data_IF_408311509933
#
_entry.id   IF_408311509933
#
_cell.length_a   1.000
_cell.length_b   1.000
_cell.length_c   1.000
_cell.angle_alpha   90.00
_cell.angle_beta   90.00
_cell.angle_gamma   90.00
#
_symmetry.space_group_name_H-M   'P 1'
#
loop_
_entity.id
_entity.type
_entity.pdbx_description
1 polymer ?
#
# COMPACT_ATOMS: atom_id res chain seq x y z
N UNK A 1 -31.43 15.26 34.37
CA UNK A 1 -30.20 14.89 34.32
C UNK A 1 -29.10 16.19 33.80
N UNK A 2 -28.32 16.37 34.61
CA UNK A 2 -27.57 17.69 34.77
C UNK A 2 -26.29 17.02 34.18
N UNK A 3 -26.25 17.31 32.89
CA UNK A 3 -25.45 16.69 31.97
C UNK A 3 -24.20 17.77 32.47
N UNK A 4 -23.13 16.88 32.77
CA UNK A 4 -21.71 17.57 33.29
C UNK A 4 -21.43 18.39 32.09
N UNK A 5 -21.16 19.74 32.03
CA UNK A 5 -20.38 20.31 31.30
C UNK A 5 -18.92 19.34 30.54
N UNK A 6 -18.27 18.74 31.56
CA UNK A 6 -16.96 18.28 31.51
C UNK A 6 -17.29 17.02 30.73
N UNK A 7 -18.16 16.02 30.73
CA UNK A 7 -18.41 15.06 29.85
C UNK A 7 -18.29 15.36 28.30
N UNK A 8 -19.79 16.20 28.15
CA UNK A 8 -20.18 16.75 26.94
C UNK A 8 -18.80 17.03 26.31
N UNK A 9 -17.53 17.82 26.96
CA UNK A 9 -16.45 18.66 26.17
C UNK A 9 -15.52 17.37 26.06
N UNK A 10 -16.00 16.45 27.01
CA UNK A 10 -14.74 15.02 26.59
C UNK A 10 -15.30 14.28 25.61
N UNK A 11 -16.60 13.62 25.26
CA UNK A 11 -17.23 13.64 24.46
C UNK A 11 -16.45 13.90 22.48
N UNK A 12 -16.63 15.27 23.32
CA UNK A 12 -16.73 16.26 21.86
C UNK A 12 -15.30 16.04 21.07
N UNK A 13 -13.92 16.36 22.06
CA UNK A 13 -12.84 15.96 21.76
C UNK A 13 -12.20 14.37 21.19
N UNK A 14 -13.01 13.40 21.97
CA UNK A 14 -12.78 12.15 21.51
C UNK A 14 -13.42 12.05 20.38
N UNK A 15 -14.42 12.19 19.75
CA UNK A 15 -15.30 11.96 18.76
C UNK A 15 -14.38 12.69 17.56
N UNK A 16 -13.91 13.98 17.71
CA UNK A 16 -12.83 14.65 16.83
C UNK A 16 -11.84 13.51 16.89
N UNK A 17 -11.28 13.28 18.08
CA UNK A 17 -9.79 12.61 17.75
C UNK A 17 -10.17 10.91 17.28
N UNK A 18 -11.00 10.62 16.98
CA UNK A 18 -11.25 9.20 16.50
C UNK A 18 -11.75 9.52 14.78
N UNK A 19 -12.63 10.72 14.35
CA UNK A 19 -12.90 11.03 13.07
C UNK A 19 -11.17 11.59 12.41
N UNK A 20 -10.25 12.36 13.49
CA UNK A 20 -9.22 12.88 12.43
C UNK A 20 -8.36 11.96 12.30
N UNK A 21 -7.77 10.58 13.42
CA UNK A 21 -7.14 9.63 13.07
C UNK A 21 -8.08 8.55 11.78
N UNK A 22 -9.28 8.50 11.83
CA UNK A 22 -9.84 7.75 10.59
C UNK A 22 -9.36 7.79 9.30
N UNK A 23 -9.56 9.41 9.17
CA UNK A 23 -9.39 10.20 8.07
C UNK A 23 -8.82 11.29 7.78
N UNK A 24 -7.31 11.58 7.43
CA UNK A 24 -6.53 12.76 7.22
C UNK A 24 -6.92 14.10 6.70
N UNK A 25 -7.87 13.94 5.93
CA UNK A 25 -9.01 14.91 5.23
C UNK A 25 -10.12 15.26 5.95
N UNK A 26 -10.54 14.59 6.92
CA UNK A 26 -11.10 14.79 8.28
C UNK A 26 -10.53 15.71 9.11
N UNK A 27 -9.06 15.78 9.17
CA UNK A 27 -8.70 16.35 10.28
C UNK A 27 -9.30 18.06 10.39
N UNK A 28 -8.90 18.41 9.20
CA UNK A 28 -9.35 19.99 9.18
C UNK A 28 -11.02 20.26 9.80
N UNK A 29 -11.82 19.16 9.37
CA UNK A 29 -13.54 19.52 9.91
C UNK A 29 -13.26 19.16 11.15
N UNK A 30 -12.43 18.29 11.96
CA UNK A 30 -12.19 18.21 13.73
C UNK A 30 -12.05 19.20 14.22
N UNK A 31 -11.29 19.82 13.92
CA UNK A 31 -10.60 21.32 14.59
C UNK A 31 -11.63 21.78 15.22
N UNK A 32 -12.28 22.45 14.44
CA UNK A 32 -13.48 23.14 15.24
C UNK A 32 -14.36 22.79 16.58
N UNK A 33 -14.68 21.24 16.24
CA UNK A 33 -15.38 20.22 17.13
C UNK A 33 -14.43 20.37 18.40
N UNK A 34 -13.18 20.06 18.15
CA UNK A 34 -12.12 19.92 19.35
C UNK A 34 -11.92 21.20 19.80
N UNK A 35 -11.86 22.58 19.12
CA UNK A 35 -12.12 23.52 20.33
C UNK A 35 -13.15 23.81 20.56
N UNK A 36 -14.17 23.47 20.49
CA UNK A 36 -16.06 23.48 21.07
C UNK A 36 -15.55 22.43 22.25
N UNK A 37 -15.29 21.55 22.38
CA UNK A 37 -15.14 20.04 23.42
C UNK A 37 -13.99 20.71 24.61
N UNK A 38 -13.15 21.36 24.14
CA UNK A 38 -12.15 22.08 25.15
C UNK A 38 -12.99 23.37 25.74
N UNK A 39 -13.22 23.96 24.86
CA UNK A 39 -13.89 24.94 26.03
C UNK A 39 -14.89 24.65 27.30
N UNK A 40 -15.70 23.65 26.29
CA UNK A 40 -16.71 22.89 27.47
C UNK A 40 -15.99 22.21 28.68
N UNK A 41 -14.90 21.30 28.43
CA UNK A 41 -14.18 21.20 29.36
C UNK A 41 -13.15 22.07 30.38
N UNK A 42 -13.27 23.70 29.88
CA UNK A 42 -12.14 24.58 30.31
C UNK A 42 -13.71 25.29 31.54
N UNK A 43 -14.44 25.59 30.75
CA UNK A 43 -15.60 26.09 31.86
C UNK A 43 -15.89 25.60 32.71
N UNK A 44 -15.65 24.17 33.03
CA UNK A 44 -16.24 22.75 33.60
C UNK A 44 -15.63 23.19 35.44
N UNK A 45 -16.13 22.57 36.27
CA UNK A 45 -15.85 23.00 37.64
C UNK A 45 -14.80 21.94 38.31
N UNK A 46 -14.38 21.35 37.26
CA UNK A 46 -13.56 19.88 38.21
C UNK A 46 -11.56 20.40 38.26
N UNK A 47 -10.88 20.25 38.59
CA UNK A 47 -9.68 20.20 38.88
C UNK A 47 -9.26 20.43 37.80
N UNK A 48 -7.89 21.65 37.78
CA UNK A 48 -7.02 22.08 36.66
C UNK A 48 -6.38 20.83 36.04
N UNK A 49 -5.88 19.87 36.70
CA UNK A 49 -5.31 18.57 36.09
C UNK A 49 -5.92 17.57 34.90
N UNK A 50 -7.01 17.12 35.47
CA UNK A 50 -8.18 16.65 34.71
C UNK A 50 -8.40 17.47 33.12
N UNK A 51 -8.30 18.62 33.17
CA UNK A 51 -8.82 19.93 32.17
C UNK A 51 -7.47 19.82 30.99
N UNK A 52 -6.62 19.62 31.84
CA UNK A 52 -5.14 19.67 30.58
C UNK A 52 -5.08 18.15 30.30
N UNK A 53 -5.58 17.07 31.33
CA UNK A 53 -5.24 15.94 30.76
C UNK A 53 -5.78 15.80 29.59
N UNK A 54 -7.29 15.96 29.27
CA UNK A 54 -8.69 15.64 28.61
C UNK A 54 -8.25 16.95 27.36
N UNK A 55 -7.35 17.56 26.83
CA UNK A 55 -7.36 18.51 26.33
C UNK A 55 -5.37 18.15 25.56
N UNK A 56 -4.53 17.85 26.32
CA UNK A 56 -3.29 17.72 25.95
C UNK A 56 -2.76 15.82 25.49
N UNK A 57 -3.70 14.98 26.18
CA UNK A 57 -3.56 13.77 26.01
C UNK A 57 -3.51 13.43 24.43
N UNK A 58 -5.29 13.52 24.05
CA UNK A 58 -5.59 13.80 22.10
C UNK A 58 -4.51 13.79 21.05
N UNK A 59 -3.67 15.23 21.94
CA UNK A 59 -2.70 16.11 21.06
C UNK A 59 -1.47 15.21 20.57
N UNK A 60 -0.86 14.60 21.88
CA UNK A 60 -0.01 14.02 21.92
C UNK A 60 0.05 12.43 21.58
N UNK A 61 -0.99 11.78 21.32
CA UNK A 61 -1.12 10.63 21.47
C UNK A 61 -1.73 10.71 19.61
N UNK A 62 -1.92 11.99 19.04
CA UNK A 62 -2.08 11.98 17.36
C UNK A 62 -1.27 11.37 16.67
N UNK A 63 0.22 11.44 17.14
CA UNK A 63 1.00 11.03 16.00
C UNK A 63 1.60 9.36 16.32
N UNK A 64 1.46 9.22 17.44
CA UNK A 64 2.00 7.79 17.69
C UNK A 64 0.48 7.08 17.03
N UNK A 65 -0.88 7.55 17.55
CA UNK A 65 -1.67 6.30 16.48
C UNK A 65 -1.42 6.68 15.34
N UNK A 66 -1.64 7.48 14.30
CA UNK A 66 -1.32 7.38 12.77
C UNK A 66 0.10 6.80 12.79
N UNK A 67 0.87 6.96 13.33
CA UNK A 67 2.03 5.72 12.92
C UNK A 67 1.98 4.37 12.83
N UNK A 68 1.46 4.16 14.13
CA UNK A 68 0.78 2.85 14.23
C UNK A 68 -0.16 2.05 13.79
N UNK A 69 -1.41 2.77 12.98
CA UNK A 69 -2.20 3.02 11.78
C UNK A 69 -1.26 2.48 10.53
N UNK A 70 -0.36 3.30 10.10
CA UNK A 70 0.95 3.40 8.59
C UNK A 70 1.50 1.57 8.89
N UNK A 71 1.29 1.48 10.11
CA UNK A 71 2.55 0.45 10.45
C UNK A 71 1.33 -1.19 9.98
N UNK A 72 0.29 -0.70 10.73
CA UNK A 72 -1.11 -1.61 10.21
C UNK A 72 -1.28 -1.83 8.90
N UNK A 73 -1.44 -0.51 8.60
CA UNK A 73 -1.91 -0.64 7.18
C UNK A 73 -0.98 -1.02 6.00
N UNK A 74 0.57 -0.75 5.83
CA UNK A 74 1.69 -1.87 5.75
C UNK A 74 1.18 -3.47 5.36
N UNK A 75 1.56 -3.82 7.01
CA UNK A 75 1.19 -5.40 6.84
C UNK A 75 0.38 -5.42 6.33
N UNK A 76 -0.92 -5.09 6.20
CA UNK A 76 -2.14 -6.06 5.87
C UNK A 76 -1.96 -5.47 4.77
N UNK A 77 -1.77 -4.57 4.15
CA UNK A 77 -1.71 -4.22 2.59
C UNK A 77 0.23 -4.62 1.99
N UNK A 78 0.61 -6.07 2.90
CA UNK A 78 1.79 -6.75 2.11
C UNK A 78 1.44 -7.96 1.14
N UNK A 79 2.08 -7.58 -0.07
CA UNK A 79 1.72 -8.55 -1.10
C UNK A 79 2.91 -9.57 -1.60
N UNK A 80 3.35 -10.31 -1.13
CA UNK A 80 4.46 -11.40 -1.76
C UNK A 80 4.27 -11.76 -3.12
N UNK A 81 5.66 -11.25 -4.15
CA UNK A 81 5.26 -12.41 -5.07
C UNK A 81 6.82 -13.15 -5.26
N UNK A 82 6.55 -14.62 -5.57
CA UNK A 82 7.43 -15.49 -6.06
C UNK A 82 7.92 -15.39 -7.51
N UNK A 83 9.53 -14.68 -7.66
CA UNK A 83 9.36 -14.79 -8.86
C UNK A 83 10.18 -16.41 -9.41
N UNK A 84 10.24 -16.89 -10.38
CA UNK A 84 11.21 -18.01 -11.05
C UNK A 84 12.52 -17.92 -10.86
N UNK A 85 13.17 -19.32 -10.31
CA UNK A 85 14.30 -18.65 -10.16
C UNK A 85 15.19 -18.48 -11.51
N UNK A 86 16.68 -17.92 -11.16
CA UNK A 86 16.96 -17.51 -11.87
C UNK A 86 16.58 -16.52 -13.41
N UNK A 87 15.18 -15.78 -12.90
CA UNK A 87 14.66 -15.38 -14.04
C UNK A 87 15.77 -13.92 -13.88
N UNK A 88 15.72 -13.26 -15.16
CA UNK A 88 16.22 -11.93 -15.56
C UNK A 88 15.53 -11.40 -16.65
N UNK A 89 14.95 -10.12 -16.44
CA UNK A 89 14.09 -9.50 -17.63
C UNK A 89 12.48 -9.15 -17.47
N UNK A 90 12.02 -8.74 -18.13
CA UNK A 90 10.59 -7.76 -17.79
C UNK A 90 9.42 -9.10 -16.69
N UNK A 91 8.97 -8.53 -16.22
CA UNK A 91 7.65 -8.92 -15.35
C UNK A 91 6.53 -7.97 -15.76
N UNK A 92 5.30 -8.52 -15.56
CA UNK A 92 4.03 -8.23 -15.73
C UNK A 92 3.08 -8.20 -14.65
N UNK A 93 2.31 -7.26 -14.09
CA UNK A 93 1.15 -7.84 -13.23
C UNK A 93 -0.18 -7.22 -14.01
N UNK A 94 -0.97 -8.18 -14.28
CA UNK A 94 -2.21 -7.81 -14.60
C UNK A 94 -2.96 -7.98 -13.55
N UNK A 95 -3.69 -6.46 -13.66
CA UNK A 95 -5.26 -6.75 -12.53
C UNK A 95 -6.27 -6.54 -12.80
N UNK A 96 -7.57 -6.83 -12.29
CA UNK A 96 -8.90 -6.94 -12.19
C UNK A 96 -9.49 -7.64 -13.38
N UNK A 97 -8.73 -8.42 -13.63
CA UNK A 97 -9.07 -9.75 -14.61
C UNK A 97 -10.04 -11.34 -13.89
N UNK A 98 -11.14 -10.97 -14.11
CA UNK A 98 -12.13 -12.24 -13.59
C UNK A 98 -11.39 -13.89 -13.48
N UNK A 99 -10.24 -14.24 -14.53
CA UNK A 99 -10.23 -15.22 -14.85
C UNK A 99 -8.19 -15.47 -14.03
N UNK A 100 -8.25 -14.54 -13.63
CA UNK A 100 -6.97 -13.95 -12.76
C UNK A 100 -6.62 -14.83 -11.62
N UNK A 101 -5.59 -15.00 -11.10
CA UNK A 101 -4.97 -15.93 -10.29
C UNK A 101 -5.50 -14.77 -8.24
N UNK A 102 -6.42 -16.09 -7.69
CA UNK A 102 -6.86 -15.44 -6.44
C UNK A 102 -5.73 -15.32 -5.52
N UNK A 103 -5.99 -14.54 -4.61
CA UNK A 103 -4.90 -14.28 -3.57
C UNK A 103 -4.69 -15.63 -2.50
N UNK A 104 -3.70 -16.53 -2.64
CA UNK A 104 -3.29 -17.67 -2.04
C UNK A 104 -3.58 -17.10 -0.14
N UNK A 105 -4.33 -17.01 0.29
CA UNK A 105 -4.27 -16.80 2.25
C UNK A 105 -3.67 -17.86 2.52
N UNK A 106 -3.55 -18.54 2.41
CA UNK A 106 -2.35 -20.28 3.34
C UNK A 106 -0.87 -19.33 2.94
N UNK A 107 -0.64 -19.42 1.80
CA UNK A 107 0.88 -19.01 1.39
C UNK A 107 1.27 -17.33 1.56
N UNK A 108 0.01 -16.62 1.78
CA UNK A 108 -0.08 -15.31 1.80
C UNK A 108 0.99 -14.70 -0.10
N UNK A 109 1.47 -15.69 -1.02
CA UNK A 109 1.76 -14.83 -1.94
C UNK A 109 0.99 -15.48 -3.85
N UNK A 110 1.69 -14.94 -4.41
CA UNK A 110 1.70 -15.12 -6.04
C UNK A 110 2.64 -15.65 -6.47
N UNK A 111 2.74 -16.44 -7.74
CA UNK A 111 3.74 -16.83 -8.32
C UNK A 111 3.82 -16.77 -9.72
N UNK A 112 4.67 -15.87 -10.06
CA UNK A 112 4.66 -15.43 -11.52
C UNK A 112 5.38 -16.65 -12.47
N UNK A 113 4.63 -16.85 -13.27
CA UNK A 113 5.46 -17.93 -14.32
C UNK A 113 6.29 -17.95 -15.18
N UNK A 114 6.61 -18.87 -15.71
CA UNK A 114 8.28 -18.68 -16.37
C UNK A 114 8.23 -17.72 -17.30
N UNK A 115 7.09 -17.43 -17.98
CA UNK A 115 7.03 -16.11 -18.99
C UNK A 115 6.78 -14.75 -18.42
N UNK A 116 7.06 -14.65 -17.23
CA UNK A 116 7.08 -13.27 -16.50
C UNK A 116 5.65 -12.20 -16.70
N UNK A 117 4.75 -12.84 -17.00
CA UNK A 117 3.67 -12.09 -17.19
C UNK A 117 2.25 -12.64 -16.07
N UNK A 118 2.31 -12.78 -15.01
CA UNK A 118 1.08 -12.49 -13.83
C UNK A 118 -0.18 -12.13 -14.24
N UNK A 119 -1.45 -12.71 -13.97
CA UNK A 119 -2.99 -12.33 -14.10
C UNK A 119 -3.41 -12.04 -13.22
N UNK A 120 -3.95 -11.52 -12.33
CA UNK A 120 -5.00 -11.37 -10.87
C UNK A 120 -6.33 -11.04 -11.24
N UNK A 121 -6.83 -11.87 -10.22
CA UNK A 121 -8.42 -11.12 -9.92
C UNK A 121 -8.28 -9.74 -8.93
N UNK A 122 -7.36 -9.62 -8.33
CA UNK A 122 -7.41 -8.32 -7.65
C UNK A 122 -7.46 -7.47 -7.91
N UNK A 123 -7.30 -6.33 -7.06
CA UNK A 123 -7.74 -4.59 -7.75
C UNK A 123 -6.47 -4.18 -8.11
N UNK A 124 -5.94 -3.48 -8.96
CA UNK A 124 -5.28 -2.75 -8.92
C UNK A 124 -4.61 -1.50 -7.95
N UNK A 125 -3.34 -1.64 -7.27
CA UNK A 125 -3.05 -0.72 -6.50
C UNK A 125 -1.40 -0.25 -5.90
N UNK A 126 -1.21 0.56 -6.99
CA UNK A 126 -0.14 1.07 -7.23
C UNK A 126 1.31 0.27 -6.85
N UNK A 127 1.38 -0.96 -7.49
CA UNK A 127 2.06 -1.83 -6.69
C UNK A 127 2.44 -1.30 -5.38
N UNK A 128 1.85 -0.67 -4.01
CA UNK A 128 2.22 -0.39 -3.03
C UNK A 128 2.34 -2.01 -2.42
N UNK A 129 3.30 -1.70 -1.61
CA UNK A 129 4.52 -2.61 -0.34
C UNK A 129 4.14 -4.33 -0.98
N UNK A 130 4.82 -4.03 -2.66
CA UNK A 130 5.21 -5.54 -2.93
C UNK A 130 6.30 -5.77 -2.61
N UNK A 131 6.35 -7.00 -2.24
CA UNK A 131 7.53 -7.88 -2.09
C UNK A 131 7.90 -8.55 -2.98
N UNK A 132 9.32 -9.02 -3.57
CA UNK A 132 9.49 -10.27 -4.29
C UNK A 132 10.71 -10.73 -3.90
N UNK A 133 10.58 -12.01 -4.10
CA UNK A 133 11.61 -13.14 -3.45
C UNK A 133 11.79 -14.13 -4.79
N UNK A 134 12.79 -15.18 -4.49
CA UNK A 134 13.11 -15.81 -5.16
C UNK A 134 13.16 -17.37 -4.29
N UNK A 135 13.08 -18.95 -4.71
CA UNK A 135 13.14 -19.61 -3.87
C UNK A 135 14.12 -20.31 -4.04
N UNK A 136 15.51 -20.39 -3.13
CA UNK A 136 16.53 -20.91 -3.02
C UNK A 136 16.15 -22.56 -2.92
N UNK A 137 17.32 -23.51 -3.24
CA UNK A 137 17.80 -24.99 -2.78
C UNK A 137 17.10 -25.18 -2.13
N UNK A 138 16.91 -24.46 -1.24
CA UNK A 138 16.38 -24.97 0.43
C UNK A 138 14.85 -25.30 0.48
N UNK A 139 13.60 -24.30 -0.69
CA UNK A 139 12.95 -24.16 -0.70
C UNK A 139 12.83 -22.77 0.33
N UNK A 140 13.42 -22.06 0.78
CA UNK A 140 13.55 -20.62 1.66
C UNK A 140 13.05 -19.57 0.80
N UNK A 141 12.52 -18.57 1.29
CA UNK A 141 12.76 -16.74 0.13
C UNK A 141 13.30 -16.50 0.76
N UNK A 142 14.18 -15.81 -0.56
CA UNK A 142 15.30 -14.95 -0.59
C UNK A 142 14.61 -13.24 -1.23
N UNK A 143 14.63 -12.40 -0.75
CA UNK A 143 13.93 -11.23 -0.83
C UNK A 143 14.83 -10.23 -1.85
N UNK A 144 14.27 -10.20 -3.11
CA UNK A 144 15.30 -9.39 -3.96
C UNK A 144 14.61 -7.84 -3.82
N UNK A 145 15.54 -7.32 -3.56
CA UNK A 145 15.50 -6.00 -3.10
C UNK A 145 13.98 -4.64 -4.60
N UNK A 146 13.46 -3.96 -3.96
CA UNK A 146 13.16 -2.97 -5.26
C UNK A 146 13.97 -1.83 -4.73
N UNK A 147 13.95 -0.86 -6.05
CA UNK A 147 15.29 -0.11 -6.01
C UNK A 147 14.55 0.76 -7.07
N UNK A 148 14.29 1.89 -7.22
CA UNK A 148 14.17 2.98 -8.50
C UNK A 148 15.33 2.93 -9.16
N UNK A 149 14.23 3.10 -10.12
CA UNK A 149 15.18 2.58 -11.45
C UNK A 149 16.39 4.07 -11.52
N UNK A 150 15.92 5.10 -10.80
CA UNK A 150 17.30 6.37 -11.25
C UNK A 150 17.98 6.11 -10.12
N UNK A 151 18.15 5.31 -9.23
CA UNK A 151 19.58 4.80 -8.52
C UNK A 151 20.86 4.08 -9.29
N UNK A 152 21.54 4.93 -9.03
CA UNK A 152 23.05 4.75 -9.87
C UNK A 152 23.49 3.28 -9.15
N UNK A 153 23.25 2.99 -8.03
CA UNK A 153 23.98 1.60 -7.78
C UNK A 153 23.01 1.09 -7.09
N UNK A 154 22.75 -0.69 -8.15
CA UNK A 154 21.36 -0.66 -7.51
C UNK A 154 22.08 -2.59 -7.57
N UNK A 155 21.60 -3.24 -6.11
CA UNK A 155 21.80 -4.17 -5.49
C UNK A 155 21.50 -5.62 -6.48
N UNK A 156 21.99 -6.66 -6.98
CA UNK A 156 22.51 -7.69 -7.73
C UNK A 156 21.87 -8.87 -6.65
N UNK A 157 20.69 -9.29 -7.37
CA UNK A 157 19.36 -9.16 -8.17
C UNK A 157 18.59 -8.13 -7.52
N UNK A 158 18.37 -7.02 -8.12
CA UNK A 158 17.10 -6.26 -7.93
C UNK A 158 15.98 -5.98 -8.87
N UNK A 159 14.60 -5.89 -8.08
CA UNK A 159 13.35 -5.34 -8.89
C UNK A 159 13.08 -3.68 -9.21
N UNK A 160 12.79 -3.29 -10.68
CA UNK A 160 12.72 -2.00 -10.66
C UNK A 160 11.74 -1.86 -11.13
N UNK A 161 10.59 -0.87 -10.79
CA UNK A 161 9.22 -0.64 -11.10
C UNK A 161 9.34 0.42 -12.32
N UNK A 162 8.96 0.00 -13.70
CA UNK A 162 8.78 0.61 -14.45
C UNK A 162 7.69 1.44 -14.64
N UNK A 163 6.60 1.26 -14.56
CA UNK A 163 5.34 2.28 -14.68
C UNK A 163 4.54 1.25 -14.28
N UNK A 164 2.85 2.31 -13.92
CA UNK A 164 1.69 1.72 -14.53
C UNK A 164 0.82 2.23 -15.23
N UNK A 165 0.50 1.00 -15.87
CA UNK A 165 -0.55 1.57 -17.60
C UNK A 165 -1.50 0.86 -17.51
N UNK A 166 -2.66 2.11 -17.69
CA UNK A 166 -3.90 1.28 -18.28
C UNK A 166 -4.45 1.81 -19.63
N UNK A 167 -4.54 0.21 -20.09
CA UNK A 167 -4.56 0.33 -21.96
C UNK A 167 -5.79 -0.67 -22.32
N UNK A 168 -6.90 -0.46 -23.25
CA UNK A 168 -7.76 -1.28 -23.71
C UNK A 168 -8.64 -2.09 -22.12
N UNK A 169 -8.83 -1.43 -21.52
CA UNK A 169 -9.45 -1.43 -19.99
C UNK A 169 -8.46 -2.59 -19.46
N UNK A 170 -7.36 -2.89 -19.25
CA UNK A 170 -6.33 -3.44 -18.81
C UNK A 170 -5.59 -2.88 -18.03
N UNK A 171 -5.11 -2.76 -16.77
CA UNK A 171 -4.49 -2.35 -15.69
C UNK A 171 -3.08 -3.08 -15.48
N UNK A 172 -2.23 -2.61 -15.48
CA UNK A 172 -0.67 -3.62 -15.24
C UNK A 172 0.20 -2.59 -14.72
N UNK A 173 1.13 -3.64 -14.32
CA UNK A 173 2.50 -2.87 -13.68
C UNK A 173 3.66 -3.69 -14.25
N UNK A 174 4.28 -2.92 -15.06
CA UNK A 174 5.46 -3.22 -15.68
C UNK A 174 6.64 -3.56 -14.45
N UNK A 175 7.61 -4.51 -14.35
CA UNK A 175 8.75 -4.04 -13.78
C UNK A 175 9.56 -4.94 -14.48
N UNK A 176 11.40 -4.59 -14.03
CA UNK A 176 12.00 -4.97 -14.59
C UNK A 176 13.16 -6.16 -13.37
N UNK A 177 13.39 -7.17 -13.39
CA UNK A 177 14.81 -8.33 -13.09
C UNK A 177 15.71 -7.77 -12.87
N UNK A 178 17.04 -7.07 -12.51
CA UNK A 178 18.63 -6.96 -12.73
C UNK A 178 19.01 -8.27 -12.30
N UNK A 179 19.87 -8.76 -12.84
CA UNK A 179 20.98 -9.42 -12.36
C UNK A 179 22.21 -9.20 -12.50
N UNK A 180 22.68 -7.84 -13.02
CA UNK A 180 23.91 -6.95 -13.10
C UNK A 180 24.52 -7.09 -14.41
N UNK A 181 23.22 -7.45 -15.59
CA UNK A 181 23.84 -7.14 -17.01
C UNK A 181 22.74 -5.73 -16.98
N UNK A 182 23.28 -5.02 -17.30
CA UNK A 182 22.73 -3.39 -17.30
C UNK A 182 21.69 -3.31 -18.68
N UNK A 183 21.27 -3.98 -18.80
CA UNK A 183 20.15 -3.32 -19.73
C UNK A 183 19.44 -1.92 -19.54
N UNK A 184 20.55 -0.81 -20.12
CA UNK A 184 19.45 0.18 -20.41
C UNK A 184 18.18 -0.18 -21.32
N UNK A 185 16.92 -0.82 -20.79
CA UNK A 185 15.43 -0.39 -20.93
C UNK A 185 15.47 1.15 -21.58
N UNK A 186 15.36 1.34 -23.12
CA UNK A 186 14.63 2.83 -23.36
C UNK A 186 13.02 3.05 -23.01
N UNK A 187 13.06 3.42 -21.75
CA UNK A 187 11.76 3.77 -21.19
C UNK A 187 11.35 5.01 -21.82
N UNK A 188 11.68 5.46 -22.03
CA UNK A 188 11.10 6.87 -23.17
C UNK A 188 10.60 6.57 -24.16
N UNK A 189 9.86 5.45 -24.52
CA UNK A 189 9.22 4.75 -25.63
C UNK A 189 7.55 5.53 -25.53
N UNK A 190 6.66 6.80 -25.95
CA UNK A 190 5.53 6.91 -26.17
C UNK A 190 4.29 6.04 -26.33
N UNK A 191 5.07 4.83 -26.60
CA UNK A 191 4.00 3.69 -26.87
C UNK A 191 3.98 2.53 -26.15
N UNK A 192 3.67 2.14 -24.99
CA UNK A 192 3.80 0.85 -24.20
C UNK A 192 2.56 0.23 -24.97
N UNK A 193 2.58 -0.20 -26.45
CA UNK A 193 1.54 -1.33 -27.06
C UNK A 193 1.81 -2.58 -26.11
N UNK A 194 0.83 -3.08 -25.68
CA UNK A 194 0.51 -4.85 -25.20
C UNK A 194 1.18 -4.94 -26.36
N UNK A 195 2.06 -6.41 -25.93
CA UNK A 195 3.15 -6.60 -26.49
C UNK A 195 2.04 -8.08 -26.68
N UNK A 196 2.33 -8.36 -28.02
CA UNK A 196 1.77 -9.43 -28.85
C UNK A 196 1.56 -10.58 -27.80
N UNK A 197 2.15 -10.99 -26.91
CA UNK A 197 2.30 -12.28 -26.09
C UNK A 197 1.00 -12.15 -24.88
N UNK A 198 1.25 -10.51 -24.49
CA UNK A 198 0.55 -10.10 -23.26
C UNK A 198 -0.84 -10.07 -23.32
N UNK A 199 -1.22 -9.59 -25.30
CA UNK A 199 -2.89 -9.61 -25.94
C UNK A 199 -3.26 -10.85 -25.44
N UNK A 200 -2.55 -11.84 -26.38
CA UNK A 200 -2.96 -13.00 -26.27
C UNK A 200 -3.29 -14.11 -25.00
N UNK A 201 -2.61 -13.70 -23.84
CA UNK A 201 -2.63 -14.31 -22.11
C UNK A 201 -4.02 -13.90 -22.14
N UNK A 202 -4.03 -12.17 -22.18
CA UNK A 202 -5.44 -11.82 -21.62
C UNK A 202 -6.70 -12.35 -22.25
N UNK A 203 -6.82 -12.57 -23.61
CA UNK A 203 -7.76 -12.87 -24.50
C UNK A 203 -8.06 -14.52 -23.85
N UNK A 204 -6.88 -15.33 -24.07
CA UNK A 204 -6.81 -16.58 -23.82
C UNK A 204 -7.62 -16.57 -22.49
N UNK A 205 -7.22 -15.41 -21.50
CA UNK A 205 -7.67 -16.03 -19.86
C UNK A 205 -9.49 -15.41 -20.01
N UNK A 206 -9.80 -14.14 -20.63
CA UNK A 206 -10.59 -13.88 -20.70
C UNK A 206 -11.96 -14.85 -21.28
N UNK A 207 -10.88 -15.98 -22.21
CA UNK A 207 -12.28 -17.03 -23.16
C UNK A 207 -12.17 -18.03 -22.36
N UNK A 208 -12.02 -18.52 -21.34
CA UNK A 208 -12.06 -19.46 -20.14
C UNK A 208 -13.41 -19.02 -19.35
#
# INVERSE_FOLDING_TARGET
MKFNKFYIGIILIIISFILSTYNFYLFFFTIPMYCIGSIFVIISPIKIIYKILSIILPLVLYVPVNSLQLEIYKYLKRKEFIVPTNYSGPLRIIYEENCGEKFNEKNKTYQFPQDGILILFAKEDGGINHHYFYMNKNGEKVEIPQVDITENKKPTPSVSLIGFIEKNNTKYIDLYINHGNSVQYNFFGSNPKLDSLTTVKVNDCRKK
#
